data_IF_398879699030
#
_entry.id   IF_398879699030
#
_cell.length_a   1.000
_cell.length_b   1.000
_cell.length_c   1.000
_cell.angle_alpha   90.00
_cell.angle_beta   90.00
_cell.angle_gamma   90.00
#
_symmetry.space_group_name_H-M   'P 1'
#
loop_
_entity.id
_entity.type
_entity.pdbx_description
1 polymer ?
#
# COMPACT_ATOMS: atom_id res chain seq x y z
N UNK A 1 -12.88 30.59 1.62
CA UNK A 1 -12.82 30.04 1.85
C UNK A 1 -11.88 29.33 1.72
N UNK A 2 -12.39 28.61 1.66
CA UNK A 2 -11.81 27.45 1.25
C UNK A 2 -12.59 26.94 1.75
N UNK A 3 -12.42 26.32 0.97
CA UNK A 3 -12.55 25.38 1.17
C UNK A 3 -12.12 24.12 1.56
N UNK A 4 -12.06 23.88 2.33
CA UNK A 4 -11.68 22.99 2.05
C UNK A 4 -11.68 22.27 1.60
N UNK A 5 -11.46 21.67 1.72
CA UNK A 5 -10.83 20.22 1.47
C UNK A 5 -11.30 19.22 1.65
N UNK A 6 -11.70 19.33 1.98
CA UNK A 6 -12.25 18.34 2.42
C UNK A 6 -11.46 17.44 2.76
N UNK A 7 -12.23 17.14 3.14
CA UNK A 7 -11.92 16.21 3.28
C UNK A 7 -11.18 15.22 3.51
N UNK A 8 -11.00 14.69 4.23
CA UNK A 8 -10.18 14.10 4.27
C UNK A 8 -10.02 13.22 3.48
N UNK A 9 -9.16 12.81 2.59
CA UNK A 9 -8.70 12.09 1.59
C UNK A 9 -7.82 11.16 2.54
N UNK A 10 -7.98 10.16 2.07
CA UNK A 10 -7.56 9.18 2.56
C UNK A 10 -5.45 9.30 1.35
N UNK A 11 -4.74 9.45 2.57
CA UNK A 11 -3.24 9.85 2.34
C UNK A 11 -2.80 8.70 1.49
N UNK A 12 -1.77 8.97 0.69
CA UNK A 12 -0.90 8.16 -0.81
C UNK A 12 -0.22 7.61 0.53
N UNK A 13 -0.21 5.85 0.41
CA UNK A 13 0.58 5.03 0.98
C UNK A 13 1.77 4.91 0.74
N UNK A 14 2.65 5.83 -0.49
CA UNK A 14 3.38 5.77 -0.73
C UNK A 14 4.91 6.86 0.04
N UNK A 15 5.92 6.18 0.32
CA UNK A 15 6.82 6.47 1.51
C UNK A 15 8.36 6.64 0.32
N UNK A 16 8.00 7.04 -0.85
CA UNK A 16 9.53 7.09 -1.83
C UNK A 16 10.08 6.16 -1.71
N UNK A 17 9.56 4.85 -1.46
CA UNK A 17 10.99 3.96 -1.56
C UNK A 17 9.62 3.09 -2.90
N UNK A 18 10.05 3.64 -3.87
CA UNK A 18 9.46 3.29 -5.36
C UNK A 18 10.16 2.11 -5.88
N UNK A 19 9.91 0.95 -5.86
CA UNK A 19 10.94 -0.37 -6.31
C UNK A 19 10.31 -1.70 -6.12
N UNK A 20 9.93 -2.05 -7.40
CA UNK A 20 8.60 -3.14 -7.71
C UNK A 20 9.63 -4.66 -7.00
N UNK A 21 8.69 -5.58 -6.63
CA UNK A 21 9.38 -6.72 -6.13
C UNK A 21 8.58 -7.62 -7.44
N UNK A 22 9.91 -8.32 -8.24
CA UNK A 22 9.54 -8.98 -8.95
C UNK A 22 8.64 -10.49 -8.49
N UNK A 23 8.97 -10.69 -7.33
CA UNK A 23 8.11 -12.41 -6.84
C UNK A 23 7.13 -12.27 -6.78
N UNK A 24 7.25 -10.48 -5.78
CA UNK A 24 5.29 -11.03 -5.37
C UNK A 24 4.63 -9.86 -6.10
N UNK A 25 5.47 -8.81 -6.78
CA UNK A 25 4.26 -7.90 -7.72
C UNK A 25 4.32 -6.79 -7.08
N UNK A 26 4.58 -7.05 -6.01
CA UNK A 26 3.93 -5.20 -4.90
C UNK A 26 5.39 -4.09 -4.90
N UNK A 27 5.03 -2.95 -4.66
CA UNK A 27 6.14 -2.17 -4.56
C UNK A 27 7.03 -2.48 -2.93
N UNK A 28 8.14 -2.86 -2.60
CA UNK A 28 8.57 -3.04 -1.69
C UNK A 28 8.22 -1.98 -0.51
N UNK A 29 8.37 -0.55 -0.98
CA UNK A 29 8.16 0.40 -0.22
C UNK A 29 6.41 0.46 0.86
N UNK A 30 5.57 0.40 0.03
CA UNK A 30 4.17 0.31 0.11
C UNK A 30 3.20 -0.88 -0.24
N UNK A 31 3.79 -1.96 -0.55
CA UNK A 31 2.70 -3.23 -0.70
C UNK A 31 2.05 -2.67 -1.67
N UNK A 32 1.66 -2.07 -2.62
CA UNK A 32 0.93 -1.98 -3.42
C UNK A 32 1.14 -2.26 -5.22
N UNK A 33 0.15 -3.00 -5.65
CA UNK A 33 0.73 -3.62 -6.69
C UNK A 33 0.55 -2.14 -7.89
N UNK A 34 1.56 -2.50 -9.19
CA UNK A 34 1.92 -1.26 -9.83
C UNK A 34 0.46 -0.47 -10.73
N UNK A 35 -0.58 -1.43 -10.74
CA UNK A 35 -1.56 -1.44 -11.15
C UNK A 35 -2.43 0.01 -9.89
N UNK A 36 -2.55 -0.77 -8.55
CA UNK A 36 -2.91 0.34 -7.75
C UNK A 36 -1.89 1.74 -7.67
N UNK A 37 -0.90 1.45 -7.65
CA UNK A 37 -0.40 2.72 -8.01
C UNK A 37 -0.68 3.72 -9.18
N UNK A 38 -0.86 3.18 -10.20
CA UNK A 38 -1.03 3.37 -11.52
C UNK A 38 -2.73 4.56 -11.54
N UNK A 39 -3.39 3.96 -10.58
CA UNK A 39 -5.09 3.83 -10.84
C UNK A 39 -5.44 4.93 -9.59
N UNK A 40 -4.18 5.13 -8.58
CA UNK A 40 -4.63 5.79 -7.32
C UNK A 40 -5.77 6.97 -7.14
N UNK A 41 -5.20 7.67 -8.30
CA UNK A 41 -5.45 9.05 -8.25
C UNK A 41 -7.38 9.11 -8.75
N UNK A 42 -7.27 7.95 -9.26
CA UNK A 42 -8.78 7.61 -10.04
C UNK A 42 -9.21 7.40 -9.44
N UNK A 43 -8.98 6.48 -7.78
CA UNK A 43 -10.03 6.07 -6.96
C UNK A 43 -10.88 7.34 -5.85
N UNK A 44 -11.88 6.83 -5.91
CA UNK A 44 -12.54 8.14 -4.59
C UNK A 44 -11.47 7.38 -3.14
N UNK A 45 -12.38 8.23 -2.20
CA UNK A 45 -11.93 7.71 -0.76
C UNK A 45 -12.29 6.66 -0.47
N UNK A 46 -13.10 5.69 -0.73
CA UNK A 46 -13.79 4.67 -0.40
C UNK A 46 -12.80 3.43 -1.09
N UNK A 47 -12.40 3.50 -2.02
CA UNK A 47 -11.81 2.48 -3.16
C UNK A 47 -10.37 3.13 -2.29
N UNK A 48 -9.49 4.16 -1.85
CA UNK A 48 -8.48 4.14 -1.46
C UNK A 48 -8.63 3.33 -0.28
N UNK A 49 -9.52 3.67 0.26
CA UNK A 49 -9.37 3.47 1.61
C UNK A 49 -9.41 1.87 1.62
N UNK A 50 -10.18 1.19 0.70
CA UNK A 50 -10.06 -0.32 0.43
C UNK A 50 -8.72 -0.67 0.21
N UNK A 51 -7.64 -0.21 -0.66
CA UNK A 51 -6.40 -0.38 -1.01
C UNK A 51 -5.45 -0.25 0.45
N UNK A 52 -5.90 0.15 1.15
CA UNK A 52 -5.16 0.60 2.34
C UNK A 52 -4.84 -0.22 3.72
N UNK A 53 -6.37 -0.96 3.54
CA UNK A 53 -6.64 -1.99 4.30
C UNK A 53 -5.88 -3.61 3.64
N UNK A 54 -6.40 -3.72 2.74
CA UNK A 54 -5.37 -4.73 1.67
C UNK A 54 -3.79 -4.57 2.12
N UNK A 55 -3.34 -3.08 2.06
CA UNK A 55 -1.62 -3.35 2.50
C UNK A 55 -1.33 -3.59 3.89
N UNK A 56 -2.60 -3.29 4.56
CA UNK A 56 -2.10 -3.57 6.32
C UNK A 56 -2.21 -5.17 6.02
N UNK A 57 -3.05 -6.30 5.39
CA UNK A 57 -3.21 -7.41 5.54
C UNK A 57 -1.22 -7.76 4.56
N UNK A 58 -1.03 -7.23 4.13
CA UNK A 58 -0.16 -7.78 2.95
C UNK A 58 1.31 -7.74 3.55
N UNK A 59 1.37 -6.27 4.72
CA UNK A 59 2.47 -6.30 5.69
C UNK A 59 2.45 -6.89 6.46
N UNK A 60 1.48 -7.49 7.32
CA UNK A 60 1.32 -8.50 8.05
C UNK A 60 1.80 -9.58 7.85
N UNK A 61 1.64 -10.44 6.37
CA UNK A 61 1.84 -11.55 5.95
C UNK A 61 3.13 -11.46 5.74
N UNK A 62 3.67 -9.67 4.97
CA UNK A 62 5.53 -10.15 4.80
C UNK A 62 5.88 -10.31 6.43
N UNK A 63 5.27 -9.46 7.30
CA UNK A 63 5.54 -9.93 8.93
C UNK A 63 6.17 -11.24 9.10
N UNK A 64 5.20 -12.31 9.09
CA UNK A 64 4.99 -13.53 9.14
C UNK A 64 6.00 -14.34 8.56
N UNK A 65 6.24 -13.83 7.75
CA UNK A 65 6.51 -14.56 6.56
C UNK A 65 8.32 -14.49 6.80
N UNK A 66 8.73 -13.15 7.42
CA UNK A 66 10.08 -13.06 7.48
C UNK A 66 10.22 -13.78 8.95
N UNK A 67 9.16 -13.91 9.91
CA UNK A 67 9.53 -14.60 11.31
C UNK A 67 9.46 -15.76 11.34
N UNK A 68 8.96 -16.50 10.33
CA UNK A 68 8.98 -17.83 9.83
C UNK A 68 10.21 -18.27 9.04
N UNK A 69 10.61 -17.51 8.53
CA UNK A 69 12.21 -17.82 7.58
C UNK A 69 13.14 -17.54 8.66
N UNK A 70 13.18 -16.82 9.86
CA UNK A 70 14.05 -16.46 10.90
C UNK A 70 13.96 -17.79 11.95
N UNK A 71 13.07 -18.21 11.87
CA UNK A 71 12.97 -19.60 12.62
C UNK A 71 13.23 -20.80 12.24
N UNK A 72 13.26 -21.03 10.76
CA UNK A 72 13.57 -22.21 10.17
C UNK A 72 14.93 -22.12 9.96
N UNK A 73 16.01 -21.10 10.19
CA UNK A 73 17.40 -21.01 10.49
C UNK A 73 17.74 -21.76 12.13
#
# INVERSE_FOLDING_TARGET
MNPAPAAPHVASPCNDVCKMDDRSGLCLGCYRTLDEIATWSALDDAGRQAVVELLESRRAAARAERAARREAR
#
